data_IF_609036537474
#
_entry.id   IF_609036537474
#
_cell.length_a   1.000
_cell.length_b   1.000
_cell.length_c   1.000
_cell.angle_alpha   90.00
_cell.angle_beta   90.00
_cell.angle_gamma   90.00
#
_symmetry.space_group_name_H-M   'P 1'
#
loop_
_entity.id
_entity.type
_entity.pdbx_description
1 polymer ?
#
# COMPACT_ATOMS: atom_id res chain seq x y z
N UNK A 1 -9.52 8.85 -10.79
CA UNK A 1 -10.26 7.60 -10.34
C UNK A 1 -10.38 5.54 -10.37
N UNK A 2 -10.13 5.12 -10.14
CA UNK A 2 -9.89 3.23 -10.78
C UNK A 2 -11.21 2.45 -10.33
N UNK A 3 -11.74 1.74 -11.38
CA UNK A 3 -12.58 1.27 -12.10
C UNK A 3 -12.53 -0.20 -10.55
N UNK A 4 -13.66 -0.75 -10.20
CA UNK A 4 -13.26 -1.93 -9.80
C UNK A 4 -12.60 -3.34 -10.38
N UNK A 5 -12.56 -2.60 -12.30
CA UNK A 5 -11.89 -3.87 -12.87
C UNK A 5 -10.68 -3.66 -12.75
N UNK A 6 -10.39 -2.43 -13.04
CA UNK A 6 -9.11 -2.21 -12.30
C UNK A 6 -8.66 -2.55 -11.72
N UNK A 7 -8.87 -2.16 -10.29
CA UNK A 7 -8.18 -2.63 -9.03
C UNK A 7 -8.38 -3.91 -8.85
N UNK A 8 -9.21 -4.72 -9.41
CA UNK A 8 -8.49 -6.21 -9.32
C UNK A 8 -8.04 -6.52 -9.97
N UNK A 9 -7.75 -6.23 -11.32
CA UNK A 9 -6.05 -6.63 -12.24
C UNK A 9 -5.05 -6.09 -11.29
N UNK A 10 -4.96 -4.50 -10.98
CA UNK A 10 -3.78 -4.15 -10.53
C UNK A 10 -3.90 -5.22 -9.14
N UNK A 11 -4.34 -5.64 -8.77
CA UNK A 11 -4.07 -6.61 -7.46
C UNK A 11 -3.62 -7.64 -7.65
N UNK A 12 -4.38 -8.65 -8.79
CA UNK A 12 -3.41 -9.11 -9.39
C UNK A 12 -1.91 -9.29 -10.03
N UNK A 13 -1.54 -8.17 -10.44
CA UNK A 13 -0.31 -8.25 -10.46
C UNK A 13 0.50 -7.93 -9.78
N UNK A 14 0.09 -7.26 -8.76
CA UNK A 14 0.73 -6.82 -6.98
C UNK A 14 0.99 -8.24 -6.27
N UNK A 15 0.24 -9.14 -6.69
CA UNK A 15 0.22 -10.62 -5.95
C UNK A 15 1.30 -10.91 -5.53
N UNK A 16 2.63 -10.93 -6.78
CA UNK A 16 3.84 -11.42 -7.18
C UNK A 16 4.49 -10.64 -6.76
N UNK A 17 4.25 -8.98 -6.38
CA UNK A 17 5.28 -8.00 -5.96
C UNK A 17 5.60 -8.33 -4.31
N UNK A 18 6.91 -8.38 -3.72
CA UNK A 18 6.94 -8.15 -2.21
C UNK A 18 6.77 -6.37 -1.72
N UNK A 19 6.54 -7.03 -0.53
CA UNK A 19 6.14 -5.58 0.04
C UNK A 19 7.51 -4.91 0.14
N UNK A 20 7.58 -3.40 -0.39
CA UNK A 20 8.57 -3.01 -0.21
C UNK A 20 8.51 -1.73 0.95
N UNK A 21 7.35 -1.51 1.55
CA UNK A 21 7.38 -0.94 2.82
C UNK A 21 6.71 -1.57 3.86
N UNK A 22 6.53 -1.34 5.23
CA UNK A 22 6.15 -1.77 6.27
C UNK A 22 5.58 -0.39 7.39
N UNK A 23 4.43 -0.46 7.44
CA UNK A 23 3.55 0.72 8.33
C UNK A 23 3.64 -0.26 9.46
N UNK A 24 4.74 0.34 10.76
CA UNK A 24 4.23 -0.41 12.21
C UNK A 24 3.24 0.45 12.91
N UNK A 25 3.80 0.34 13.96
CA UNK A 25 2.92 1.14 15.38
C UNK A 25 2.89 2.52 15.14
N UNK A 26 4.08 2.90 14.85
CA UNK A 26 4.39 4.24 14.66
C UNK A 26 3.70 5.11 13.80
N UNK A 27 2.42 4.51 13.16
CA UNK A 27 1.88 4.82 11.99
C UNK A 27 2.79 5.44 10.68
N UNK A 28 2.17 6.56 9.78
CA UNK A 28 2.68 6.99 8.26
C UNK A 28 3.42 8.04 8.97
N UNK A 29 4.71 9.07 8.61
CA UNK A 29 5.16 10.16 8.72
C UNK A 29 5.21 10.34 7.51
N UNK A 30 5.90 12.23 7.77
CA UNK A 30 6.29 12.85 6.21
C UNK A 30 7.37 12.15 5.68
N UNK A 31 8.74 11.59 5.69
CA UNK A 31 9.63 11.13 5.47
C UNK A 31 8.96 9.42 4.57
N UNK A 32 8.41 9.02 5.57
CA UNK A 32 7.43 7.76 4.74
C UNK A 32 6.63 8.36 3.33
N UNK A 33 5.90 9.00 3.41
CA UNK A 33 5.03 9.39 2.18
C UNK A 33 5.77 10.15 1.37
N UNK A 34 7.15 10.86 1.36
CA UNK A 34 7.68 11.07 0.23
C UNK A 34 8.30 9.87 -0.07
N UNK A 35 9.18 9.50 0.50
CA UNK A 35 9.96 7.78 -0.16
C UNK A 35 8.56 7.00 -0.98
N UNK A 36 7.21 6.70 -0.65
CA UNK A 36 6.29 6.42 -1.35
C UNK A 36 6.00 6.71 -2.70
N UNK A 37 6.09 8.18 -2.32
CA UNK A 37 5.63 8.95 -3.81
C UNK A 37 6.78 9.25 -4.45
N UNK A 38 8.30 8.90 -4.30
CA UNK A 38 9.03 8.59 -5.25
C UNK A 38 9.10 6.86 -6.08
N UNK A 39 8.64 6.25 -5.04
CA UNK A 39 9.15 5.29 -5.66
C UNK A 39 7.67 4.92 -6.51
N UNK A 40 7.00 5.11 -5.60
CA UNK A 40 5.49 4.61 -6.50
C UNK A 40 5.73 5.84 -8.10
N UNK A 41 6.33 6.39 -7.90
CA UNK A 41 6.76 7.17 -9.53
C UNK A 41 7.83 6.29 -10.60
N UNK A 42 8.18 5.80 -9.39
CA UNK A 42 9.77 4.88 -10.26
C UNK A 42 8.83 4.00 -10.46
N UNK A 43 8.21 2.98 -10.18
CA UNK A 43 7.48 1.88 -10.21
C UNK A 43 5.80 2.00 -11.04
N UNK A 44 5.16 2.17 -10.74
CA UNK A 44 3.59 2.57 -11.24
C UNK A 44 3.07 1.85 -10.04
N UNK A 45 3.74 0.92 -9.77
CA UNK A 45 2.80 -0.24 -8.92
C UNK A 45 3.76 -0.49 -7.72
N UNK A 46 3.01 -0.77 -6.44
CA UNK A 46 3.76 -0.60 -4.97
C UNK A 46 3.13 -1.63 -4.27
N UNK A 47 3.88 -2.06 -3.37
CA UNK A 47 3.05 -2.79 -2.23
C UNK A 47 3.28 -2.63 -0.86
N UNK A 48 2.67 -2.31 0.41
CA UNK A 48 2.91 -1.56 0.93
C UNK A 48 1.95 -2.93 2.48
N UNK A 49 3.16 -3.01 3.65
CA UNK A 49 2.40 -4.37 4.62
C UNK A 49 1.75 -3.20 5.26
N UNK A 50 0.72 -3.44 6.04
CA UNK A 50 0.12 -2.40 7.04
C UNK A 50 0.52 -3.60 8.18
N UNK A 51 1.10 -3.29 9.88
CA UNK A 51 0.82 -3.58 10.63
C UNK A 51 -0.49 -3.96 10.95
N UNK A 52 -1.35 -4.99 11.41
CA UNK A 52 -2.81 -5.02 11.73
C UNK A 52 -2.89 -5.06 13.24
N UNK A 53 -3.42 -3.60 13.88
CA UNK A 53 -3.36 -3.34 14.99
C UNK A 53 -4.25 -4.02 15.29
N UNK A 54 -5.28 -4.70 16.49
CA UNK A 54 -6.83 -5.66 17.07
C UNK A 54 -7.35 -4.52 16.73
N UNK A 55 -7.39 -3.34 16.84
CA UNK A 55 -8.05 -2.13 16.92
C UNK A 55 -9.03 -1.96 15.80
N UNK A 56 -8.62 -2.23 14.71
CA UNK A 56 -9.31 -2.50 13.20
C UNK A 56 -10.95 -2.26 13.90
N UNK A 57 -11.52 -1.21 14.15
CA UNK A 57 -13.18 -1.38 13.84
C UNK A 57 -13.35 -1.42 12.02
N UNK A 58 -14.10 -2.62 11.58
CA UNK A 58 -14.37 -2.96 10.60
C UNK A 58 -15.61 -2.03 10.35
N UNK A 59 -15.26 -1.07 9.70
CA UNK A 59 -15.78 -0.20 8.13
C UNK A 59 -16.55 -1.23 7.52
N UNK A 60 -17.92 -1.89 7.63
CA UNK A 60 -18.65 -1.80 6.23
C UNK A 60 -18.61 -1.20 5.10
#
# INVERSE_FOLDING_TARGET
MLTGKQKRYLRSLAHNIDPIFQIGKGGINENMIKQIDDTLENRELIKVHVLQITLMIKKN
#
